data_IF_158809079299
#
_entry.id   IF_158809079299
#
_cell.length_a   1.000
_cell.length_b   1.000
_cell.length_c   1.000
_cell.angle_alpha   90.00
_cell.angle_beta   90.00
_cell.angle_gamma   90.00
#
_symmetry.space_group_name_H-M   'P 1'
#
loop_
_entity.id
_entity.type
_entity.pdbx_description
1 polymer ?
#
# COMPACT_ATOMS: atom_id res chain seq x y z
N UNK A 1 -18.88 -62.60 1.72
CA UNK A 1 -18.40 -60.88 0.87
C UNK A 1 -18.68 -59.79 1.74
N UNK A 2 -17.68 -59.16 1.86
CA UNK A 2 -17.89 -58.23 2.85
C UNK A 2 -17.67 -56.93 1.84
N UNK A 3 -19.00 -56.13 1.97
CA UNK A 3 -18.61 -54.76 1.05
C UNK A 3 -18.37 -53.62 1.53
N UNK A 4 -17.03 -52.82 1.68
CA UNK A 4 -16.72 -52.34 2.13
C UNK A 4 -16.93 -50.85 1.00
N UNK A 5 -18.42 -49.86 1.80
CA UNK A 5 -18.81 -49.16 1.46
C UNK A 5 -17.41 -47.85 1.77
N UNK A 6 -16.82 -47.42 1.00
CA UNK A 6 -15.67 -46.52 0.70
C UNK A 6 -16.58 -45.19 1.09
N UNK A 7 -17.01 -44.38 1.98
CA UNK A 7 -17.35 -43.19 2.13
C UNK A 7 -16.11 -41.59 1.30
N UNK A 8 -16.67 -41.44 0.35
CA UNK A 8 -15.57 -40.53 -0.25
C UNK A 8 -16.42 -39.58 0.45
N UNK A 9 -15.73 -38.75 1.39
CA UNK A 9 -15.20 -37.59 2.15
C UNK A 9 -15.13 -36.65 0.98
N UNK A 10 -16.31 -36.12 0.33
CA UNK A 10 -15.73 -35.20 -0.44
C UNK A 10 -15.29 -33.91 0.56
N UNK A 11 -13.94 -33.75 -0.01
CA UNK A 11 -13.12 -32.56 0.62
C UNK A 11 -13.87 -31.03 0.41
N UNK A 12 -14.24 -30.66 1.16
CA UNK A 12 -14.80 -29.00 1.02
C UNK A 12 -14.03 -28.81 -0.23
N UNK A 13 -14.56 -27.92 -1.36
CA UNK A 13 -14.13 -27.36 -1.98
C UNK A 13 -13.89 -25.89 -1.75
N UNK A 14 -12.39 -25.60 -1.72
CA UNK A 14 -11.66 -24.41 -0.84
C UNK A 14 -12.64 -23.36 -2.24
N UNK A 15 -12.68 -22.45 -1.13
CA UNK A 15 -13.47 -21.21 -1.68
C UNK A 15 -13.14 -20.54 -2.84
N UNK A 16 -13.52 -20.64 -4.01
CA UNK A 16 -12.90 -19.90 -5.48
C UNK A 16 -12.67 -18.29 -5.02
N UNK A 17 -13.95 -18.16 -4.81
CA UNK A 17 -13.67 -16.40 -5.05
C UNK A 17 -14.46 -16.08 -6.26
N UNK A 18 -14.66 -16.93 -7.05
CA UNK A 18 -15.52 -16.40 -8.32
C UNK A 18 -17.24 -16.91 -8.34
N UNK A 19 -17.62 -16.77 -6.93
CA UNK A 19 -19.01 -16.30 -6.76
C UNK A 19 -19.40 -15.96 -5.19
N UNK A 20 -20.43 -15.56 -4.76
CA UNK A 20 -20.35 -15.10 -3.60
C UNK A 20 -20.95 -16.36 -2.67
N UNK A 21 -21.05 -16.89 -3.49
CA UNK A 21 -21.41 -18.60 -2.25
C UNK A 21 -19.84 -19.44 -2.47
N UNK A 22 -18.58 -18.63 -3.21
CA UNK A 22 -17.44 -19.29 -2.75
C UNK A 22 -16.87 -18.16 -2.56
N UNK A 23 -17.38 -17.24 -1.58
CA UNK A 23 -16.06 -15.93 -1.20
C UNK A 23 -15.24 -16.60 -0.10
N UNK A 24 -13.79 -16.32 -0.62
CA UNK A 24 -13.09 -16.71 -0.15
C UNK A 24 -12.63 -15.85 1.14
N UNK A 25 -11.87 -15.95 2.06
CA UNK A 25 -11.38 -14.88 3.02
C UNK A 25 -10.59 -13.91 2.80
N UNK A 26 -9.75 -13.86 1.92
CA UNK A 26 -8.38 -13.20 1.14
C UNK A 26 -8.30 -13.93 0.07
N UNK A 27 -7.50 -13.10 -0.87
CA UNK A 27 -7.17 -12.88 -2.06
C UNK A 27 -5.57 -14.06 -1.89
N UNK A 28 -5.28 -14.11 -0.58
CA UNK A 28 -3.95 -15.49 -0.49
C UNK A 28 -4.84 -16.55 0.04
N UNK A 29 -5.83 -16.72 0.55
CA UNK A 29 -6.47 -17.78 0.36
C UNK A 29 -6.72 -18.55 -1.13
N UNK A 30 -7.38 -18.03 -1.93
CA UNK A 30 -7.38 -17.86 -3.53
C UNK A 30 -6.07 -18.37 -3.89
N UNK A 31 -4.88 -17.86 -4.02
CA UNK A 31 -3.77 -17.80 -4.71
C UNK A 31 -3.03 -19.18 -3.83
N UNK A 32 -3.45 -19.54 -2.76
CA UNK A 32 -2.67 -20.69 -1.99
C UNK A 32 -3.63 -22.27 -2.87
N UNK A 33 -5.32 -22.11 -2.61
CA UNK A 33 -6.06 -22.93 -3.30
C UNK A 33 -5.81 -23.18 -4.89
N UNK A 34 -5.48 -22.37 -5.19
CA UNK A 34 -5.75 -21.86 -6.78
C UNK A 34 -4.23 -21.11 -7.36
N UNK A 35 -3.35 -22.24 -7.33
CA UNK A 35 -1.92 -21.31 -7.90
C UNK A 35 -2.05 -20.52 -9.38
N UNK A 36 -2.90 -20.93 -10.05
CA UNK A 36 -2.95 -20.28 -11.52
C UNK A 36 -3.70 -19.62 -11.88
N UNK A 37 -5.29 -18.78 -10.10
CA UNK A 37 -5.16 -17.83 -10.45
C UNK A 37 -4.48 -16.39 -11.44
N UNK A 38 -5.68 -15.60 -11.72
CA UNK A 38 -4.96 -14.27 -12.30
C UNK A 38 -5.41 -13.15 -11.75
N UNK A 39 -4.81 -12.03 -12.24
CA UNK A 39 -5.42 -10.65 -11.44
C UNK A 39 -6.87 -10.42 -12.25
N UNK A 40 -7.63 -10.02 -11.65
CA UNK A 40 -8.82 -10.30 -11.51
C UNK A 40 -9.86 -9.23 -10.29
N UNK A 41 -10.80 -9.42 -10.68
CA UNK A 41 -11.96 -9.72 -9.64
C UNK A 41 -12.70 -10.82 -8.62
N UNK A 42 -12.51 -10.98 -7.41
CA UNK A 42 -12.85 -12.05 -6.84
C UNK A 42 -14.27 -11.42 -5.37
N UNK A 43 -14.44 -12.68 -5.26
CA UNK A 43 -15.59 -12.79 -3.98
C UNK A 43 -14.65 -12.39 -2.56
N UNK A 44 -14.81 -11.76 -1.90
CA UNK A 44 -14.04 -11.72 -0.70
C UNK A 44 -14.92 -11.89 0.57
N UNK A 45 -14.87 -12.65 1.37
CA UNK A 45 -15.74 -12.72 3.21
C UNK A 45 -15.21 -11.33 3.62
N UNK A 46 -15.35 -10.40 3.73
CA UNK A 46 -14.87 -9.28 4.60
C UNK A 46 -15.51 -9.48 6.29
N UNK A 47 -14.57 -9.11 7.16
CA UNK A 47 -15.45 -8.79 8.08
C UNK A 47 -16.55 -7.92 8.15
N UNK A 48 -17.73 -7.80 8.93
CA UNK A 48 -18.72 -7.30 9.46
C UNK A 48 -19.61 -6.48 7.91
N UNK A 49 -19.17 -6.93 6.35
CA UNK A 49 -19.79 -7.05 5.11
C UNK A 49 -20.50 -8.13 4.71
N UNK A 50 -19.54 -9.16 5.11
CA UNK A 50 -19.87 -10.47 4.30
C UNK A 50 -19.29 -10.62 2.69
N UNK A 51 -19.75 -11.39 1.53
CA UNK A 51 -19.28 -11.70 0.56
C UNK A 51 -19.01 -10.08 -0.45
N UNK A 52 -18.11 -9.57 -0.94
CA UNK A 52 -17.67 -8.29 -1.22
C UNK A 52 -17.06 -8.80 -2.59
N UNK A 53 -16.93 -8.10 -3.44
CA UNK A 53 -16.50 -7.88 -4.51
C UNK A 53 -15.33 -6.93 -4.65
N UNK A 54 -13.95 -7.60 -4.84
CA UNK A 54 -12.62 -7.30 -4.76
C UNK A 54 -11.81 -7.30 -5.93
N UNK A 55 -10.57 -6.23 -6.27
CA UNK A 55 -9.90 -6.31 -7.16
C UNK A 55 -8.48 -6.95 -6.72
N UNK A 56 -8.48 -8.23 -7.10
CA UNK A 56 -6.99 -8.73 -6.32
C UNK A 56 -5.87 -8.79 -7.83
N UNK A 57 -4.64 -9.03 -6.75
CA UNK A 57 -3.18 -8.76 -7.56
C UNK A 57 -2.98 -9.99 -7.28
N UNK A 58 -2.80 -11.58 -8.60
CA UNK A 58 -2.23 -12.59 -8.64
C UNK A 58 -1.54 -13.26 -8.55
N UNK A 59 -0.73 -12.23 -9.65
CA UNK A 59 1.00 -12.58 -10.51
C UNK A 59 2.12 -12.43 -9.33
N UNK A 60 2.13 -13.99 -9.47
CA UNK A 60 3.74 -13.64 -8.64
C UNK A 60 4.51 -12.90 -8.45
N UNK A 61 5.03 -11.87 -9.32
CA UNK A 61 5.69 -10.63 -9.74
C UNK A 61 5.70 -9.74 -8.26
N UNK A 62 4.05 -9.63 -7.96
CA UNK A 62 3.89 -8.69 -6.89
C UNK A 62 4.07 -9.65 -5.61
N UNK A 63 5.27 -10.29 -5.32
CA UNK A 63 5.55 -10.50 -4.35
C UNK A 63 4.98 -11.75 -3.82
N UNK A 64 4.98 -13.14 -4.82
CA UNK A 64 4.07 -14.02 -4.18
C UNK A 64 2.35 -14.13 -4.97
N UNK A 65 1.82 -12.59 -5.11
CA UNK A 65 0.32 -12.50 -5.44
C UNK A 65 -0.27 -12.27 -4.10
N UNK A 66 -1.55 -12.57 -4.29
CA UNK A 66 -2.70 -12.40 -3.24
C UNK A 66 -3.45 -11.34 -2.53
N UNK A 67 -3.12 -10.05 -3.28
CA UNK A 67 -3.22 -9.03 -2.84
C UNK A 67 -4.36 -8.11 -3.32
N UNK A 68 -5.21 -7.76 -1.81
CA UNK A 68 -6.44 -6.91 -2.16
C UNK A 68 -6.41 -5.69 -2.72
N UNK A 69 -6.97 -5.00 -3.64
CA UNK A 69 -7.13 -3.27 -3.70
C UNK A 69 -7.90 -3.06 -2.37
N UNK A 70 -7.44 -2.07 -1.75
CA UNK A 70 -7.75 -1.33 -0.90
C UNK A 70 -8.06 0.26 -1.00
N UNK A 71 -7.63 0.86 -2.02
CA UNK A 71 -7.58 2.10 -2.15
C UNK A 71 -6.55 2.46 -3.35
N UNK A 72 -7.18 3.61 -4.20
CA UNK A 72 -6.36 4.14 -5.45
C UNK A 72 -6.34 5.44 -5.88
N UNK A 73 -5.54 6.19 -5.78
CA UNK A 73 -6.03 7.25 -6.05
C UNK A 73 -5.24 8.14 -7.61
N UNK A 74 -5.77 8.95 -8.47
CA UNK A 74 -5.13 9.85 -8.93
C UNK A 74 -4.46 10.83 -8.74
N UNK A 75 -3.51 11.41 -9.56
CA UNK A 75 -2.80 12.67 -9.22
C UNK A 75 -3.57 13.39 -8.98
N UNK A 76 -3.80 13.96 -7.82
CA UNK A 76 -4.49 14.91 -7.15
C UNK A 76 -4.43 14.98 -5.55
N UNK A 77 -5.50 15.84 -5.28
CA UNK A 77 -5.62 15.91 -3.38
C UNK A 77 -6.93 15.20 -3.21
N UNK A 78 -7.78 14.54 -3.39
CA UNK A 78 -8.92 13.41 -2.86
C UNK A 78 -8.02 12.85 -1.56
N UNK A 79 -7.47 12.47 -1.70
CA UNK A 79 -6.52 11.70 -0.66
C UNK A 79 -5.11 11.83 0.12
N UNK A 80 -5.27 13.62 0.15
CA UNK A 80 -3.85 14.30 0.76
C UNK A 80 -4.28 14.18 2.48
N UNK A 81 -3.41 14.57 3.20
CA UNK A 81 -2.66 14.02 4.53
C UNK A 81 -4.33 14.04 5.22
N UNK A 82 -4.86 15.43 5.48
CA UNK A 82 -6.19 15.66 6.16
C UNK A 82 -7.55 14.96 5.53
N UNK A 83 -7.63 14.32 4.16
CA UNK A 83 -9.09 13.85 3.71
C UNK A 83 -9.05 13.10 5.15
N UNK A 84 -10.66 13.27 5.29
CA UNK A 84 -11.58 12.27 5.95
C UNK A 84 -11.46 10.51 5.29
N UNK A 85 -11.53 10.18 4.54
CA UNK A 85 -11.20 8.76 3.99
C UNK A 85 -10.81 8.27 4.43
N UNK A 86 -8.97 8.89 5.09
CA UNK A 86 -7.73 7.83 5.85
C UNK A 86 -8.67 7.13 7.29
N UNK A 87 -9.76 8.17 7.90
CA UNK A 87 -10.06 8.09 9.27
C UNK A 87 -11.43 7.65 9.42
N UNK A 88 -12.44 7.66 8.54
CA UNK A 88 -13.29 7.45 8.50
C UNK A 88 -14.16 6.10 7.30
N UNK A 89 -15.33 5.73 7.79
CA UNK A 89 -15.53 4.38 7.02
C UNK A 89 -15.75 4.24 5.74
N UNK A 90 -15.97 5.59 5.03
CA UNK A 90 -16.96 6.35 4.00
C UNK A 90 -15.90 5.99 2.70
N UNK A 91 -16.60 5.08 2.02
CA UNK A 91 -16.13 4.94 0.47
C UNK A 91 -16.30 5.62 -0.91
N UNK A 92 -15.30 5.60 -1.96
CA UNK A 92 -15.58 5.86 -3.20
C UNK A 92 -15.37 5.49 -4.40
N UNK A 93 -16.11 5.73 -4.93
CA UNK A 93 -16.40 4.81 -6.45
C UNK A 93 -15.70 3.21 -6.01
N UNK A 94 -16.85 2.72 -5.08
CA UNK A 94 -16.64 0.96 -4.99
C UNK A 94 -17.35 0.27 -5.98
N UNK A 95 -17.06 0.71 -7.20
CA UNK A 95 -17.66 0.24 -8.69
C UNK A 95 -16.45 0.20 -9.73
N UNK A 96 -15.44 0.81 -9.38
CA UNK A 96 -14.34 1.28 -9.95
C UNK A 96 -13.27 -0.25 -9.58
N UNK A 97 -13.62 -1.27 -9.62
CA UNK A 97 -12.95 -2.62 -9.66
C UNK A 97 -11.83 -3.09 -10.99
N UNK A 98 -10.96 -2.12 -10.95
CA UNK A 98 -9.56 -2.16 -11.95
C UNK A 98 -8.53 -1.06 -11.46
N UNK A 99 -7.56 -1.38 -12.34
CA UNK A 99 -6.37 -0.50 -12.24
C UNK A 99 -6.22 0.80 -13.14
N UNK A 100 -7.48 1.24 -13.84
CA UNK A 100 -7.57 2.13 -14.34
C UNK A 100 -7.45 3.38 -13.76
N UNK A 101 -7.03 4.39 -13.97
CA UNK A 101 -7.03 5.93 -13.57
C UNK A 101 -8.11 6.04 -12.52
N UNK A 102 -7.71 6.88 -11.57
CA UNK A 102 -9.38 7.59 -11.04
C UNK A 102 -8.73 7.22 -9.29
N UNK A 103 -9.51 8.01 -8.56
CA UNK A 103 -9.87 7.83 -6.99
C UNK A 103 -10.87 6.60 -6.55
N UNK A 104 -10.68 6.02 -5.54
CA UNK A 104 -11.80 4.97 -5.50
C UNK A 104 -10.86 4.66 -3.53
N UNK A 105 -11.79 4.25 -2.97
CA UNK A 105 -11.29 3.86 -1.64
C UNK A 105 -12.85 2.09 -1.17
N UNK A 106 -12.23 1.18 -1.26
CA UNK A 106 -12.76 0.41 -0.99
C UNK A 106 -13.21 -0.38 0.69
N UNK A 107 -14.28 -0.94 0.97
CA UNK A 107 -14.34 -1.79 2.11
C UNK A 107 -13.34 -2.78 2.84
N UNK A 108 -12.36 -3.04 1.83
CA UNK A 108 -10.83 -3.33 2.19
C UNK A 108 -10.25 -2.96 3.19
N UNK A 109 -9.97 -1.79 2.85
CA UNK A 109 -9.50 -0.37 3.90
C UNK A 109 -10.09 -0.11 5.44
N UNK A 110 -11.36 -0.95 5.06
CA UNK A 110 -12.14 -0.48 6.31
C UNK A 110 -12.33 -1.06 7.44
N UNK A 111 -11.98 -2.79 6.76
CA UNK A 111 -13.12 -4.24 7.39
C UNK A 111 -11.90 -5.18 7.41
N UNK A 112 -10.86 -4.98 6.42
CA UNK A 112 -9.99 -6.38 6.37
C UNK A 112 -8.58 -6.11 7.47
N UNK A 113 -8.12 -6.96 8.64
CA UNK A 113 -7.72 -7.07 9.42
C UNK A 113 -5.77 -7.95 8.54
N UNK A 114 -5.64 -6.76 8.08
CA UNK A 114 -4.16 -6.64 7.03
C UNK A 114 -2.72 -6.78 8.15
N UNK A 115 -2.04 -7.80 7.14
CA UNK A 115 -0.33 -8.20 7.91
C UNK A 115 0.26 -7.16 7.14
N UNK A 116 0.28 -7.64 5.54
CA UNK A 116 1.11 -6.90 4.85
C UNK A 116 0.52 -5.50 3.93
N UNK A 117 1.25 -4.43 3.55
CA UNK A 117 0.81 -3.87 3.05
C UNK A 117 1.72 -3.14 1.68
N UNK A 118 1.32 -2.95 1.00
CA UNK A 118 1.87 -2.60 -0.70
C UNK A 118 1.15 -1.55 -1.45
N UNK A 119 2.29 -0.52 -1.46
CA UNK A 119 2.17 0.46 -2.68
C UNK A 119 2.67 0.82 -3.80
N UNK A 120 1.59 0.12 -4.91
CA UNK A 120 2.49 0.47 -6.39
C UNK A 120 1.98 1.85 -7.19
N UNK A 121 3.31 2.58 -7.81
CA UNK A 121 3.24 3.63 -8.29
C UNK A 121 3.10 4.06 -9.68
N UNK A 122 2.19 3.53 -10.44
CA UNK A 122 2.00 3.24 -12.12
C UNK A 122 2.47 4.66 -13.26
N UNK A 123 2.43 5.47 -12.23
CA UNK A 123 3.23 7.24 -13.31
C UNK A 123 4.42 7.12 -12.99
N UNK A 124 5.29 6.45 -12.35
CA UNK A 124 6.76 6.68 -11.63
C UNK A 124 7.33 5.70 -12.32
N UNK A 125 8.27 6.08 -13.52
CA UNK A 125 9.18 5.21 -14.29
C UNK A 125 10.46 4.99 -13.80
N UNK A 126 10.89 4.25 -13.49
CA UNK A 126 12.25 3.83 -13.38
C UNK A 126 13.39 4.91 -13.89
N UNK A 127 13.46 5.51 -12.53
CA UNK A 127 14.92 6.42 -13.16
C UNK A 127 16.25 6.10 -12.09
N UNK A 128 17.14 4.96 -12.93
CA UNK A 128 18.23 4.71 -12.74
C UNK A 128 18.29 3.32 -12.53
N UNK A 129 19.47 2.78 -12.47
CA UNK A 129 19.99 1.30 -12.54
C UNK A 129 19.28 0.05 -10.91
N UNK A 130 18.82 1.00 -9.90
CA UNK A 130 18.36 0.20 -8.85
C UNK A 130 16.78 0.11 -9.50
N UNK A 131 16.68 -1.10 -10.08
CA UNK A 131 15.09 -1.85 -9.69
C UNK A 131 13.92 -1.93 -8.78
N UNK A 132 12.99 -1.22 -8.89
CA UNK A 132 12.00 -1.29 -7.78
C UNK A 132 10.68 -1.56 -8.49
N UNK A 133 10.96 -1.76 -9.69
CA UNK A 133 9.90 -2.50 -10.90
C UNK A 133 9.19 -3.85 -10.96
N UNK A 134 8.04 -3.85 -10.44
CA UNK A 134 7.65 -5.06 -10.67
C UNK A 134 7.02 -5.75 -12.05
N UNK A 135 6.48 -4.66 -12.92
CA UNK A 135 5.76 -4.83 -13.95
C UNK A 135 5.97 -3.79 -15.14
N UNK A 136 7.77 -3.62 -14.86
CA UNK A 136 8.65 -2.42 -15.76
C UNK A 136 8.33 -1.23 -15.87
N UNK A 137 7.35 -0.44 -15.16
CA UNK A 137 6.91 0.34 -15.22
C UNK A 137 6.84 1.12 -13.62
N UNK A 138 6.66 0.61 -12.70
CA UNK A 138 6.07 1.32 -11.24
C UNK A 138 7.12 0.81 -10.33
N UNK A 139 7.49 1.58 -9.00
CA UNK A 139 7.85 1.46 -8.29
C UNK A 139 6.78 0.90 -7.24
N UNK A 140 7.21 0.07 -6.28
CA UNK A 140 6.83 0.03 -5.17
C UNK A 140 7.02 0.05 -4.09
N UNK A 141 6.71 -0.10 -2.83
CA UNK A 141 6.31 -0.08 -1.40
C UNK A 141 5.88 -1.02 -0.81
N UNK A 142 6.67 -1.85 0.44
CA UNK A 142 5.40 -2.44 1.30
C UNK A 142 6.24 -2.99 2.70
N UNK A 143 4.96 -3.28 3.04
CA UNK A 143 5.01 -3.26 4.74
C UNK A 143 4.68 -4.90 4.97
N UNK A 144 5.60 -5.70 5.69
CA UNK A 144 5.67 -6.64 5.62
C UNK A 144 4.92 -7.54 7.51
N UNK A 145 4.93 -8.35 7.95
CA UNK A 145 4.23 -9.20 9.09
C UNK A 145 5.71 -9.31 9.84
N UNK A 146 6.72 -9.60 9.51
CA UNK A 146 7.72 -9.62 9.87
C UNK A 146 8.62 -8.37 10.41
N UNK A 147 8.02 -6.97 10.01
CA UNK A 147 8.27 -5.58 10.52
C UNK A 147 7.39 -5.29 11.69
N UNK A 148 8.86 -4.81 12.77
CA UNK A 148 8.13 -4.55 14.06
C UNK A 148 6.16 -5.00 14.19
N UNK A 149 5.88 -6.05 14.43
CA UNK A 149 4.56 -6.54 13.91
C UNK A 149 4.02 -6.48 12.81
N UNK A 150 4.41 -5.56 11.96
CA UNK A 150 3.44 -5.86 10.66
C UNK A 150 2.31 -4.84 11.01
N UNK A 151 1.41 -4.90 9.92
CA UNK A 151 0.34 -3.56 9.98
C UNK A 151 -0.65 -4.32 10.94
N UNK A 152 -1.08 -5.75 11.28
CA UNK A 152 -1.79 -6.59 11.92
C UNK A 152 -3.13 -5.75 12.43
N UNK A 153 -3.79 -4.75 11.67
CA UNK A 153 -5.17 -4.04 11.75
C UNK A 153 -5.51 -3.55 10.40
N UNK A 154 -6.77 -3.15 10.18
CA UNK A 154 -7.30 -2.45 9.35
C UNK A 154 -6.35 -0.81 9.13
N UNK A 155 -6.11 -1.10 8.01
CA UNK A 155 -5.80 0.58 6.98
C UNK A 155 -6.40 1.52 7.98
N UNK A 156 -8.05 1.26 7.92
CA UNK A 156 -8.64 2.44 8.40
C UNK A 156 -8.30 2.84 10.09
N UNK A 157 -7.86 1.87 10.98
CA UNK A 157 -7.28 1.34 12.02
C UNK A 157 -6.24 2.06 12.33
N UNK A 158 -5.14 1.76 11.85
CA UNK A 158 -3.93 1.98 11.34
C UNK A 158 -3.43 3.84 11.01
N UNK A 159 -4.43 4.08 10.11
CA UNK A 159 -4.87 5.62 9.42
C UNK A 159 -5.13 6.85 10.49
N UNK A 160 -6.21 5.68 11.71
CA UNK A 160 -6.67 6.53 12.81
C UNK A 160 -5.87 7.15 14.16
N UNK A 161 -4.65 6.02 14.39
CA UNK A 161 -3.93 6.33 14.65
C UNK A 161 -2.89 7.53 15.49
N UNK A 162 -2.27 7.97 16.39
CA UNK A 162 -1.20 9.17 16.06
C UNK A 162 -0.57 8.83 15.33
N UNK A 163 0.66 9.77 15.32
CA UNK A 163 1.80 9.53 15.15
C UNK A 163 2.86 8.51 15.08
N UNK A 164 2.90 7.34 14.42
CA UNK A 164 3.34 5.81 14.76
C UNK A 164 5.02 5.96 14.89
N UNK A 165 5.91 5.22 15.24
CA UNK A 165 6.97 5.08 15.40
C UNK A 165 7.46 4.69 14.08
N UNK A 166 8.63 5.99 14.07
CA UNK A 166 9.37 6.12 13.07
C UNK A 166 10.34 4.91 12.47
N UNK A 167 10.80 4.01 11.59
CA UNK A 167 11.88 2.97 10.97
C UNK A 167 12.73 4.14 10.87
N UNK A 168 14.42 3.66 11.97
CA UNK A 168 15.29 4.09 10.86
C UNK A 168 15.84 2.23 10.39
N UNK A 169 15.47 1.56 10.38
CA UNK A 169 16.34 0.56 9.91
C UNK A 169 15.49 -0.61 8.80
N UNK A 170 15.86 -1.25 7.99
CA UNK A 170 16.15 -1.74 6.30
C UNK A 170 15.04 -2.70 6.32
N UNK A 171 13.92 -3.13 7.55
CA UNK A 171 13.67 -3.99 7.26
C UNK A 171 11.73 -3.79 6.26
N UNK A 172 11.51 -3.01 6.91
CA UNK A 172 10.35 -1.84 6.10
C UNK A 172 11.10 -1.14 4.82
N UNK A 173 11.11 -1.06 3.77
CA UNK A 173 11.49 -0.55 2.47
C UNK A 173 10.05 0.81 2.09
N UNK A 174 10.25 2.09 2.17
CA UNK A 174 9.65 2.70 1.10
C UNK A 174 10.55 3.13 0.42
N UNK A 175 10.50 2.59 -0.92
CA UNK A 175 10.79 2.94 -2.59
C UNK A 175 10.42 3.60 -2.93
N UNK A 176 10.72 5.16 -2.97
CA UNK A 176 10.31 5.88 -4.03
C UNK A 176 10.69 6.13 -5.20
N UNK A 177 10.64 5.88 -6.14
CA UNK A 177 11.78 5.78 -8.03
C UNK A 177 12.58 5.49 -7.24
N UNK A 178 13.05 4.15 -7.17
CA UNK A 178 14.31 3.89 -7.27
C UNK A 178 15.31 4.53 -5.85
N UNK A 179 15.45 5.68 -5.91
CA UNK A 179 15.53 6.00 -4.44
C UNK A 179 15.13 5.01 -3.16
N UNK A 180 15.77 4.19 -3.35
CA UNK A 180 15.91 3.94 -1.71
C UNK A 180 16.15 4.80 -0.57
N UNK A 181 16.07 4.42 0.63
CA UNK A 181 16.85 5.39 1.60
C UNK A 181 17.97 5.65 1.54
N UNK A 182 18.76 4.93 0.90
CA UNK A 182 20.22 5.04 0.59
C UNK A 182 20.71 6.43 -0.15
N UNK A 183 19.98 6.44 -1.02
CA UNK A 183 20.14 7.81 -1.50
C UNK A 183 20.10 9.19 -0.85
N UNK A 184 19.35 9.18 -0.06
CA UNK A 184 18.70 10.53 0.81
C UNK A 184 19.73 9.73 1.95
N UNK A 185 20.05 8.86 2.73
CA UNK A 185 21.17 9.02 3.85
C UNK A 185 22.48 8.82 3.33
N UNK A 186 22.52 8.90 2.24
CA UNK A 186 24.53 8.69 1.43
C UNK A 186 25.07 10.34 1.75
N UNK A 187 24.46 11.07 2.04
CA UNK A 187 24.69 12.43 2.05
C UNK A 187 25.41 13.64 3.14
N UNK A 188 24.09 13.27 4.01
CA UNK A 188 23.97 13.57 5.21
C UNK A 188 22.65 13.71 5.94
N UNK A 189 21.90 13.06 7.47
CA UNK A 189 20.64 13.56 7.48
C UNK A 189 20.44 12.17 7.92
N UNK A 190 19.26 12.63 8.48
CA UNK A 190 18.17 11.30 8.73
C UNK A 190 16.97 11.39 7.86
N UNK A 191 16.76 9.87 8.20
CA UNK A 191 15.29 9.50 7.18
C UNK A 191 14.51 8.99 7.65
N UNK A 192 13.48 9.18 8.01
CA UNK A 192 12.39 9.12 8.55
C UNK A 192 11.41 8.41 8.22
N UNK A 193 10.69 7.38 8.30
CA UNK A 193 9.33 6.81 8.04
C UNK A 193 8.49 6.39 8.48
N UNK A 194 7.06 6.26 8.18
CA UNK A 194 6.44 5.78 8.77
C UNK A 194 4.93 5.89 8.92
N UNK A 195 3.68 5.58 9.13
CA UNK A 195 2.49 6.31 9.15
C UNK A 195 2.29 7.51 10.28
N UNK A 196 1.48 8.25 9.59
CA UNK A 196 1.05 9.31 10.10
C UNK A 196 2.32 10.75 10.61
N UNK A 197 3.27 10.43 9.86
CA UNK A 197 4.42 11.06 10.02
C UNK A 197 3.81 12.72 10.62
N UNK A 198 4.07 13.53 11.32
CA UNK A 198 3.60 14.86 11.32
C UNK A 198 4.92 15.77 12.06
N UNK A 199 5.95 16.49 11.29
CA UNK A 199 6.56 17.22 11.73
C UNK A 199 6.37 18.70 11.21
N UNK A 200 6.42 20.14 11.67
CA UNK A 200 6.44 21.30 11.69
C UNK A 200 5.12 21.10 10.32
N UNK A 201 5.42 21.48 9.52
CA UNK A 201 4.50 21.69 7.83
C UNK A 201 4.51 20.78 7.18
N UNK A 202 5.37 19.32 7.17
CA UNK A 202 5.53 18.07 6.56
C UNK A 202 4.52 16.79 7.10
N UNK A 203 3.87 16.22 6.66
CA UNK A 203 3.14 15.41 7.07
C UNK A 203 2.67 14.40 5.96
N UNK A 204 3.15 13.01 6.07
CA UNK A 204 2.90 11.79 5.39
C UNK A 204 1.48 11.29 6.02
N UNK A 205 0.70 10.29 5.13
CA UNK A 205 0.01 9.33 5.96
C UNK A 205 0.86 8.24 5.99
N UNK A 206 1.47 7.38 5.05
CA UNK A 206 2.46 6.74 4.71
C UNK A 206 3.47 6.86 3.56
N UNK A 207 4.74 7.27 4.47
CA UNK A 207 6.21 7.25 3.29
C UNK A 207 7.21 7.97 4.30
N UNK A 208 7.91 8.49 3.90
CA UNK A 208 9.06 9.29 4.66
C UNK A 208 9.34 11.18 4.55
N UNK A 209 10.14 11.32 5.85
CA UNK A 209 10.18 12.48 5.57
C UNK A 209 12.06 12.74 5.83
N UNK A 210 12.49 13.57 5.02
CA UNK A 210 14.34 13.71 5.35
C UNK A 210 14.47 14.81 5.48
N UNK A 211 15.52 14.93 6.32
CA UNK A 211 16.55 16.29 6.58
C UNK A 211 18.00 16.12 6.68
N UNK A 212 18.86 16.87 6.14
CA UNK A 212 19.78 17.02 5.96
C UNK A 212 20.66 16.98 6.88
N UNK A 213 20.14 18.20 8.29
CA UNK A 213 20.84 17.94 9.70
C UNK A 213 20.23 16.52 10.64
N UNK A 214 21.12 16.16 11.12
CA UNK A 214 20.67 14.81 12.51
C UNK A 214 19.92 15.37 13.35
N UNK A 215 18.58 15.94 13.30
CA UNK A 215 17.88 16.06 14.37
C UNK A 215 16.13 16.13 13.16
N UNK A 216 15.30 15.81 13.86
CA UNK A 216 13.69 15.82 14.05
C UNK A 216 13.33 17.03 13.99
N UNK A 217 12.76 17.51 12.74
CA UNK A 217 11.88 19.28 13.57
C UNK A 217 12.75 20.24 13.51
N UNK A 218 13.89 20.05 12.79
CA UNK A 218 14.40 21.16 12.83
C UNK A 218 14.52 22.24 10.84
N UNK A 219 14.69 21.33 10.50
CA UNK A 219 14.14 21.96 9.22
C UNK A 219 14.28 20.66 8.05
N UNK A 220 12.96 20.27 7.84
CA UNK A 220 13.15 18.89 7.04
C UNK A 220 12.89 19.57 5.60
N UNK A 221 13.70 18.64 4.69
CA UNK A 221 13.78 19.09 3.71
C UNK A 221 13.44 18.90 1.72
N UNK A 222 12.77 17.07 2.28
CA UNK A 222 12.10 16.55 1.68
C UNK A 222 11.28 15.44 2.10
N UNK A 223 10.10 15.04 1.44
CA UNK A 223 8.92 14.29 2.23
C UNK A 223 8.37 13.70 0.95
N UNK A 224 8.38 12.50 0.86
CA UNK A 224 7.01 11.54 0.12
C UNK A 224 6.32 10.83 0.02
N UNK A 225 5.53 10.39 -0.17
CA UNK A 225 4.62 9.48 0.00
C UNK A 225 3.25 9.21 -0.16
N UNK A 226 2.18 8.53 0.60
CA UNK A 226 0.80 8.46 -0.09
C UNK A 226 0.07 9.62 1.40
N UNK A 227 -0.60 10.48 1.10
CA UNK A 227 -1.10 11.38 2.02
C UNK A 227 -0.49 12.44 2.07
N UNK A 228 0.24 13.28 1.03
CA UNK A 228 1.13 14.22 1.63
C UNK A 228 0.25 15.68 2.26
N UNK A 229 0.50 16.10 2.89
CA UNK A 229 0.44 17.51 3.28
C UNK A 229 1.83 18.67 3.25
N UNK A 230 2.30 19.34 3.12
CA UNK A 230 3.25 20.27 3.08
C UNK A 230 3.09 21.66 2.97
N UNK A 231 3.95 22.37 3.26
CA UNK A 231 3.76 23.98 2.58
C UNK A 231 4.47 24.25 1.63
N UNK A 232 4.70 23.34 0.82
CA UNK A 232 5.11 22.81 -0.57
C UNK A 232 4.12 21.95 -1.43
N UNK A 233 3.09 21.84 -1.37
CA UNK A 233 1.83 21.13 -1.55
C UNK A 233 1.13 19.49 -0.90
N UNK A 234 -0.03 19.94 -1.31
CA UNK A 234 -1.12 18.67 -0.70
C UNK A 234 -1.56 17.81 -1.79
N UNK A 235 -0.79 16.64 -1.63
CA UNK A 235 -1.47 15.83 -2.69
C UNK A 235 -1.94 14.25 -2.32
N UNK A 236 -2.25 13.22 -3.24
CA UNK A 236 -3.03 12.17 -2.32
C UNK A 236 -1.34 11.40 -2.18
N UNK A 237 -0.54 11.61 -3.60
CA UNK A 237 0.75 10.64 -3.45
C UNK A 237 1.88 11.55 -4.71
N UNK A 238 2.77 11.57 -3.89
CA UNK A 238 4.03 12.23 -4.92
C UNK A 238 5.36 12.45 -3.81
N UNK A 239 5.73 13.47 -4.48
CA UNK A 239 7.21 13.92 -3.36
C UNK A 239 7.29 15.65 -3.70
N UNK A 240 7.91 15.85 -2.40
CA UNK A 240 8.17 17.10 -2.39
C UNK A 240 9.74 17.68 -1.89
N UNK A 241 10.96 18.45 -2.52
CA UNK A 241 11.78 19.24 -1.43
C UNK A 241 11.81 20.45 -1.48
N UNK A 242 12.50 20.67 -0.93
CA UNK A 242 12.55 22.74 -0.57
C UNK A 242 14.22 22.91 -0.83
N UNK A 243 14.83 21.95 -0.66
CA UNK A 243 16.69 21.72 -0.63
C UNK A 243 16.83 21.70 -1.71
N UNK A 244 18.33 22.64 -2.07
CA UNK A 244 18.82 22.88 -3.47
C UNK A 244 20.20 21.26 -3.40
N UNK A 245 20.15 21.58 -2.25
CA UNK A 245 21.80 20.67 -2.17
C UNK A 245 21.30 19.20 -2.30
N UNK A 246 19.95 18.83 -2.54
CA UNK A 246 19.36 17.50 -3.00
C UNK A 246 19.88 17.55 -4.76
N UNK A 247 20.88 16.88 -4.89
CA UNK A 247 21.12 17.20 -6.34
C UNK A 247 19.61 15.31 -6.43
N UNK A 248 18.59 15.64 -7.01
CA UNK A 248 18.05 14.40 -7.04
C UNK A 248 17.11 14.77 -8.19
N UNK A 249 17.13 13.70 -9.81
CA UNK A 249 16.80 14.50 -10.58
C UNK A 249 15.52 13.42 -10.38
N UNK A 250 14.04 13.93 -10.79
CA UNK A 250 12.80 13.44 -10.37
C UNK A 250 11.71 14.04 -9.37
N UNK A 251 12.37 14.40 -8.28
CA UNK A 251 11.65 15.15 -7.65
C UNK A 251 10.65 15.97 -7.50
N UNK A 252 9.70 16.58 -6.88
CA UNK A 252 9.02 17.02 -7.01
C UNK A 252 7.24 17.15 -8.02
N UNK A 253 7.23 15.77 -7.52
CA UNK A 253 5.63 14.99 -8.47
C UNK A 253 5.03 14.68 -7.61
N UNK A 254 3.41 14.66 -8.83
CA UNK A 254 2.63 14.38 -8.07
C UNK A 254 2.25 12.82 -8.66
N UNK A 255 2.08 11.87 -8.12
CA UNK A 255 1.85 10.48 -8.55
C UNK A 255 0.02 10.00 -8.59
N UNK A 256 0.08 8.85 -9.14
CA UNK A 256 -1.23 8.05 -9.22
C UNK A 256 -0.53 6.98 -7.61
N UNK A 257 -1.23 6.04 -7.55
CA UNK A 257 -0.99 5.19 -6.43
C UNK A 257 -1.90 4.43 -6.00
N UNK A 258 -1.76 3.32 -6.49
CA UNK A 258 -2.53 1.75 -5.72
C UNK A 258 -2.16 1.31 -4.51
N UNK A 259 -3.08 1.16 -3.66
CA UNK A 259 -2.82 0.85 -1.74
C UNK A 259 -3.65 -0.46 -1.99
N UNK A 260 -2.73 -1.35 -1.29
CA UNK A 260 -2.90 -3.56 -2.12
C UNK A 260 -3.03 -3.79 -0.01
N UNK A 261 -3.84 -4.57 0.46
CA UNK A 261 -3.48 -5.52 1.19
C UNK A 261 -3.47 -6.99 1.45
N UNK A 262 -3.17 -7.42 2.15
CA UNK A 262 -2.96 -8.93 1.95
C UNK A 262 -2.68 -9.61 3.77
#
# INVERSE_FOLDING_TARGET
MTFSHGFNKVQPTANSGLSSAEAASSAEEIKQNYPSATDGVYWINLPNVGPTQVYCLMDNAYDGGGWMLAMKATQGTTFRYNSSYWTSSNTLNTTSLNRSDGDAKFEVMNQFPATDLMALWPDISNIGSESGSIDGLSIWSWLKNNFDGGLESTLITKFSEGEQAIWTSTNGSFYFDGYSTSVFSRQYGYTFYGFNYVVNNKRVRWGMVWNNESCRGCSEDAAGGIGLDSSWGNYSAGDRKNWSGVNVTGINRIARVEIYVR
#
